data_IF_722454991202
#
_entry.id   IF_722454991202
#
_cell.length_a   1.000
_cell.length_b   1.000
_cell.length_c   1.000
_cell.angle_alpha   90.00
_cell.angle_beta   90.00
_cell.angle_gamma   90.00
#
_symmetry.space_group_name_H-M   'P 1'
#
loop_
_entity.id
_entity.type
_entity.pdbx_description
1 polymer ?
#
# COMPACT_ATOMS: atom_id res chain seq x y z
N UNK A 1 1.78 -18.93 15.82
CA UNK A 1 2.67 -18.79 14.54
C UNK A 1 1.80 -17.92 13.59
N UNK A 2 0.92 -16.69 14.20
CA UNK A 2 -0.23 -16.27 13.43
C UNK A 2 -0.03 -14.45 13.19
N UNK A 3 1.39 -14.03 13.45
CA UNK A 3 1.30 -12.40 13.99
C UNK A 3 1.84 -11.79 13.27
N UNK A 4 3.16 -12.59 12.32
CA UNK A 4 3.84 -12.30 11.21
C UNK A 4 3.24 -12.41 9.91
N UNK A 5 2.23 -12.55 9.72
CA UNK A 5 1.27 -12.37 8.41
C UNK A 5 0.87 -11.10 8.59
N UNK A 6 0.24 -10.42 9.42
CA UNK A 6 -0.88 -9.44 9.33
C UNK A 6 0.22 -8.16 9.58
N UNK A 7 1.74 -8.51 9.85
CA UNK A 7 2.92 -7.23 9.78
C UNK A 7 3.03 -7.12 8.17
N UNK A 8 3.01 -8.11 7.44
CA UNK A 8 3.23 -7.70 6.28
C UNK A 8 2.12 -6.80 5.17
N UNK A 9 1.28 -7.04 6.25
CA UNK A 9 0.07 -6.04 5.25
C UNK A 9 0.42 -4.27 5.23
N UNK A 10 1.00 -4.47 6.81
CA UNK A 10 1.16 -2.60 6.65
C UNK A 10 2.47 -1.65 6.35
N UNK A 11 2.25 -0.83 5.40
CA UNK A 11 3.22 -0.34 4.76
C UNK A 11 3.91 0.67 5.85
N UNK A 12 5.20 0.68 6.23
CA UNK A 12 5.95 2.06 6.63
C UNK A 12 5.68 3.08 6.09
N UNK A 13 5.12 4.07 7.30
CA UNK A 13 4.99 5.40 6.40
C UNK A 13 6.25 5.89 7.19
N UNK A 14 6.36 6.95 6.74
CA UNK A 14 7.95 8.16 6.60
C UNK A 14 7.41 9.17 7.18
N UNK A 15 6.45 9.60 6.48
CA UNK A 15 5.65 10.71 6.74
C UNK A 15 4.35 10.97 6.45
N UNK A 16 3.37 11.30 7.27
CA UNK A 16 1.72 11.81 7.05
C UNK A 16 1.42 13.17 7.62
N UNK A 17 0.79 13.64 7.12
CA UNK A 17 -0.26 14.83 7.53
C UNK A 17 -1.62 14.91 7.33
N UNK A 18 -2.49 16.06 7.35
CA UNK A 18 -3.43 16.25 6.88
C UNK A 18 -3.22 16.14 5.29
N UNK A 19 -2.68 16.36 5.01
CA UNK A 19 -2.81 16.58 3.38
C UNK A 19 -2.39 15.06 2.47
N UNK A 20 -1.39 14.53 2.94
CA UNK A 20 -0.36 13.61 2.15
C UNK A 20 0.11 12.78 3.27
N UNK A 21 0.45 11.54 2.62
CA UNK A 21 1.46 10.52 3.22
C UNK A 21 2.21 10.09 2.77
N UNK A 22 3.71 9.97 2.88
CA UNK A 22 4.74 8.98 1.83
C UNK A 22 5.14 8.02 2.74
N UNK A 23 5.36 6.67 1.90
CA UNK A 23 5.33 5.32 2.43
C UNK A 23 6.38 4.82 1.45
N UNK A 24 7.54 3.90 2.53
CA UNK A 24 8.41 3.20 2.02
C UNK A 24 7.49 1.58 1.61
N UNK A 25 7.47 1.81 0.14
CA UNK A 25 7.07 0.51 -0.76
C UNK A 25 8.48 -0.88 -0.54
N UNK A 26 7.77 -1.62 -1.05
CA UNK A 26 8.78 -2.97 -0.85
C UNK A 26 8.73 -2.98 -2.01
N UNK A 27 9.75 -4.21 -2.60
CA UNK A 27 9.96 -4.24 -3.91
C UNK A 27 8.65 -5.36 -4.05
N UNK A 28 8.38 -5.42 -5.67
CA UNK A 28 7.57 -6.35 -5.84
C UNK A 28 5.93 -6.48 -5.11
N UNK A 29 5.68 -5.17 -4.41
CA UNK A 29 4.41 -4.60 -4.36
C UNK A 29 3.71 -4.26 -5.25
N UNK A 30 2.44 -4.81 -6.18
CA UNK A 30 2.32 -3.33 -6.90
C UNK A 30 1.02 -2.40 -6.17
N UNK A 31 1.48 -0.98 -7.27
CA UNK A 31 0.69 0.09 -6.30
C UNK A 31 -1.01 -0.10 -6.68
N UNK A 32 -1.33 -0.69 -7.67
CA UNK A 32 -2.75 -0.48 -8.10
C UNK A 32 -2.84 -1.86 -8.93
N UNK A 33 -4.43 -2.20 -9.05
CA UNK A 33 -4.86 -3.25 -10.10
C UNK A 33 -4.43 -2.24 -11.57
N UNK A 34 -3.91 -3.22 -12.07
CA UNK A 34 -3.53 -2.38 -13.53
C UNK A 34 -3.51 -4.18 -14.55
N UNK A 35 -3.85 -3.75 -15.90
CA UNK A 35 -3.81 -4.88 -16.82
C UNK A 35 -2.09 -5.89 -16.35
N UNK A 36 -1.19 -5.49 -16.00
CA UNK A 36 -0.19 -6.18 -15.37
C UNK A 36 -0.13 -6.84 -14.26
N UNK A 37 -0.94 -6.82 -13.41
CA UNK A 37 -1.65 -7.78 -12.40
C UNK A 37 -1.31 -8.91 -12.44
N UNK A 38 -2.12 -9.61 -13.45
CA UNK A 38 -1.83 -11.13 -13.70
C UNK A 38 -2.25 -11.93 -12.63
N UNK A 39 -3.76 -11.45 -11.62
CA UNK A 39 -4.16 -12.23 -10.91
C UNK A 39 -3.66 -11.68 -9.63
N UNK A 40 -2.65 -11.06 -9.35
CA UNK A 40 -2.66 -10.50 -8.25
C UNK A 40 -3.80 -9.87 -7.46
N UNK A 41 -4.21 -9.75 -6.40
CA UNK A 41 -4.83 -9.15 -5.16
C UNK A 41 -4.31 -8.46 -4.37
N UNK A 42 -2.79 -8.35 -4.11
CA UNK A 42 -2.80 -7.89 -3.36
C UNK A 42 -2.21 -6.17 -3.93
N UNK A 43 -2.54 -5.04 -3.10
CA UNK A 43 -1.91 -3.77 -3.56
C UNK A 43 -1.70 -3.05 -2.58
N UNK A 44 -0.56 -2.03 -3.19
CA UNK A 44 -0.45 -1.05 -1.52
C UNK A 44 -1.56 -0.05 -1.53
N UNK A 45 -2.08 0.59 -2.82
CA UNK A 45 -3.31 1.42 -2.20
C UNK A 45 -4.49 0.67 -1.67
N UNK A 46 -4.83 -0.56 -1.66
CA UNK A 46 -5.76 -1.34 -0.52
C UNK A 46 -5.05 -1.32 0.78
N UNK A 47 -3.98 -1.90 1.01
CA UNK A 47 -3.78 -2.12 1.87
C UNK A 47 -3.61 -0.32 2.87
N UNK A 48 -2.73 0.45 2.03
CA UNK A 48 -3.03 1.77 2.78
C UNK A 48 -4.72 2.61 2.90
N UNK A 49 -5.38 2.85 1.95
CA UNK A 49 -6.81 2.53 2.54
C UNK A 49 -6.93 2.02 3.40
N UNK A 50 -6.83 0.68 3.59
CA UNK A 50 -7.30 0.37 5.01
C UNK A 50 -6.84 0.55 6.32
N UNK A 51 -5.25 0.80 6.45
CA UNK A 51 -4.22 1.11 7.12
C UNK A 51 -4.53 2.87 7.59
N UNK A 52 -5.07 3.66 6.57
CA UNK A 52 -5.74 5.25 6.95
C UNK A 52 -6.91 5.32 7.25
N UNK A 53 -7.64 4.40 7.32
CA UNK A 53 -9.14 4.12 7.16
C UNK A 53 -9.93 5.41 6.60
N UNK A 54 -9.70 5.59 5.74
CA UNK A 54 -9.95 6.98 4.88
C UNK A 54 -9.21 6.58 3.04
N UNK A 55 -10.46 7.10 2.53
CA UNK A 55 -9.97 6.91 1.03
C UNK A 55 -8.73 8.04 0.43
N UNK A 56 -8.36 7.72 -0.48
CA UNK A 56 -7.07 8.01 -0.26
C UNK A 56 -6.55 7.99 -1.96
N UNK A 57 -5.94 8.86 -2.53
CA UNK A 57 -5.68 9.59 -4.00
C UNK A 57 -4.51 9.44 -4.54
N UNK A 58 -3.77 8.32 -5.14
CA UNK A 58 -2.53 8.07 -5.12
C UNK A 58 -1.60 9.16 -6.63
N UNK A 59 -0.69 10.02 -5.85
CA UNK A 59 -0.33 10.79 -6.90
C UNK A 59 0.85 10.67 -8.14
N UNK A 60 1.31 9.41 -7.57
CA UNK A 60 2.29 8.58 -8.43
C UNK A 60 2.40 7.55 -8.36
N UNK A 61 2.74 6.43 -9.04
CA UNK A 61 3.21 4.92 -8.95
C UNK A 61 4.80 4.99 -9.21
N UNK A 62 5.83 3.68 -8.12
CA UNK A 62 6.60 3.04 -8.27
C UNK A 62 6.48 1.83 -8.91
N UNK A 63 7.02 1.02 -9.37
CA UNK A 63 7.17 -0.13 -10.49
C UNK A 63 6.73 -1.19 -9.56
#
# INVERSE_FOLDING_TARGET
MQSQEREQERLTVLFADDRLAVVNKPAGLMVHDSALARGETDFAADRLREQFGRQIFLVHRLD
#
